data_IF_221915178683
#
_entry.id   IF_221915178683
#
_cell.length_a   1.000
_cell.length_b   1.000
_cell.length_c   1.000
_cell.angle_alpha   90.00
_cell.angle_beta   90.00
_cell.angle_gamma   90.00
#
_symmetry.space_group_name_H-M   'P 1'
#
loop_
_entity.id
_entity.type
_entity.pdbx_description
1 polymer ?
#
# COMPACT_ATOMS: atom_id res chain seq x y z
N UNK A 1 -26.25 -44.88 -21.73
CA UNK A 1 -25.36 -44.91 -20.84
C UNK A 1 -26.32 -45.26 -19.63
N UNK A 2 -25.67 -46.43 -18.91
CA UNK A 2 -26.21 -47.09 -17.82
C UNK A 2 -25.87 -46.28 -16.59
N UNK A 3 -27.31 -45.89 -15.19
CA UNK A 3 -27.68 -44.95 -14.60
C UNK A 3 -26.30 -44.82 -13.24
N UNK A 4 -25.50 -46.25 -13.74
CA UNK A 4 -24.64 -46.16 -12.12
C UNK A 4 -23.43 -45.67 -13.14
N UNK A 5 -22.87 -45.59 -14.08
CA UNK A 5 -22.09 -44.85 -14.99
C UNK A 5 -22.27 -43.25 -15.13
N UNK A 6 -23.32 -43.39 -15.05
CA UNK A 6 -23.92 -41.27 -15.23
C UNK A 6 -23.49 -40.66 -13.78
N UNK A 7 -23.88 -41.76 -12.38
CA UNK A 7 -23.34 -41.22 -11.26
C UNK A 7 -21.95 -41.57 -10.77
N UNK A 8 -21.27 -42.49 -11.16
CA UNK A 8 -19.67 -42.31 -11.02
C UNK A 8 -18.78 -41.28 -11.96
N UNK A 9 -19.87 -40.80 -13.27
CA UNK A 9 -18.82 -39.60 -14.04
C UNK A 9 -19.04 -38.30 -13.00
N UNK A 10 -20.64 -38.48 -12.81
CA UNK A 10 -20.75 -37.00 -11.95
C UNK A 10 -19.53 -36.85 -10.19
N UNK A 11 -19.56 -37.67 -9.71
CA UNK A 11 -18.88 -37.98 -8.43
C UNK A 11 -17.24 -37.64 -8.91
N UNK A 12 -16.96 -38.50 -10.00
CA UNK A 12 -15.47 -38.12 -10.52
C UNK A 12 -15.13 -36.46 -10.56
N UNK A 13 -16.33 -35.98 -11.39
CA UNK A 13 -16.25 -34.70 -11.85
C UNK A 13 -16.20 -33.96 -10.51
N UNK A 14 -17.17 -34.31 -9.38
CA UNK A 14 -16.92 -33.18 -8.13
C UNK A 14 -15.98 -33.47 -7.68
N UNK A 15 -14.93 -34.45 -7.70
CA UNK A 15 -13.90 -35.01 -6.83
C UNK A 15 -12.90 -34.50 -7.82
N UNK A 16 -13.00 -33.88 -8.71
CA UNK A 16 -11.96 -33.52 -9.06
C UNK A 16 -11.77 -31.68 -9.38
N UNK A 17 -13.13 -31.22 -9.09
CA UNK A 17 -13.51 -29.79 -9.33
C UNK A 17 -12.95 -29.66 -7.90
N UNK A 18 -13.05 -30.81 -5.92
CA UNK A 18 -13.05 -30.15 -4.91
C UNK A 18 -11.58 -30.68 -5.03
N UNK A 19 -10.94 -31.16 -5.35
CA UNK A 19 -9.38 -31.10 -5.53
C UNK A 19 -8.94 -30.33 -5.93
N UNK A 20 -9.20 -29.72 -7.07
CA UNK A 20 -8.36 -27.97 -7.56
C UNK A 20 -8.89 -27.35 -6.72
N UNK A 21 -10.03 -26.75 -5.91
CA UNK A 21 -10.40 -26.15 -5.16
C UNK A 21 -9.47 -26.04 -3.99
N UNK A 22 -9.19 -27.26 -3.62
CA UNK A 22 -8.18 -27.21 -2.21
C UNK A 22 -7.31 -27.14 -2.78
N UNK A 23 -6.57 -27.72 -3.39
CA UNK A 23 -4.99 -27.52 -4.00
C UNK A 23 -4.70 -26.29 -4.47
N UNK A 24 -5.63 -25.41 -5.00
CA UNK A 24 -6.16 -23.37 -5.34
C UNK A 24 -5.68 -23.07 -4.20
N UNK A 25 -6.94 -23.43 -2.93
CA UNK A 25 -6.39 -22.54 -1.73
C UNK A 25 -5.27 -22.70 -1.31
N UNK A 26 -4.44 -24.02 -0.87
CA UNK A 26 -3.37 -24.22 -0.42
C UNK A 26 -2.14 -23.54 -1.23
N UNK A 27 -2.52 -23.57 -2.66
CA UNK A 27 -1.42 -22.92 -3.35
C UNK A 27 -0.90 -20.90 -2.89
N UNK A 28 -2.82 -20.34 -3.06
CA UNK A 28 -2.78 -19.36 -2.41
C UNK A 28 -2.03 -19.49 -0.96
N UNK A 29 -2.36 -20.21 0.00
CA UNK A 29 -2.11 -20.15 1.47
C UNK A 29 -0.78 -20.06 2.13
N UNK A 30 -0.09 -21.18 1.38
CA UNK A 30 1.40 -21.08 1.57
C UNK A 30 2.24 -20.25 0.24
N UNK A 31 1.33 -19.53 -0.16
CA UNK A 31 2.27 -18.28 -1.02
C UNK A 31 2.89 -18.99 -2.85
N UNK A 32 2.65 -20.39 -2.46
CA UNK A 32 3.20 -20.77 -4.01
C UNK A 32 2.45 -19.77 -5.64
N UNK A 33 1.91 -19.04 -5.35
CA UNK A 33 1.57 -18.07 -6.51
C UNK A 33 1.98 -16.64 -5.87
N UNK A 34 3.08 -16.77 -4.99
CA UNK A 34 3.04 -15.49 -4.35
C UNK A 34 4.35 -14.60 -6.19
N UNK A 35 4.11 -13.71 -6.79
CA UNK A 35 4.77 -12.65 -7.61
C UNK A 35 6.11 -12.68 -7.36
N UNK A 36 7.20 -13.01 -7.67
CA UNK A 36 8.82 -12.56 -7.05
C UNK A 36 8.64 -10.90 -6.93
N UNK A 37 8.74 -10.15 -5.79
CA UNK A 37 8.98 -9.19 -5.98
C UNK A 37 10.34 -8.89 -6.61
N UNK A 38 10.94 -7.55 -6.96
CA UNK A 38 12.31 -7.01 -7.57
C UNK A 38 12.63 -6.48 -6.24
N UNK A 39 14.05 -6.55 -6.22
CA UNK A 39 15.06 -5.53 -5.72
C UNK A 39 16.21 -4.87 -6.66
N UNK A 40 15.76 -3.68 -6.48
CA UNK A 40 16.70 -2.24 -6.97
C UNK A 40 18.17 -2.19 -6.62
N UNK A 41 18.59 -3.06 -7.51
CA UNK A 41 20.28 -3.25 -7.27
C UNK A 41 20.72 -1.80 -7.68
N UNK A 42 20.58 -0.85 -8.34
CA UNK A 42 20.72 0.47 -8.69
C UNK A 42 20.47 1.62 -7.69
N UNK A 43 21.54 1.54 -6.54
CA UNK A 43 21.59 2.83 -5.38
C UNK A 43 22.13 4.17 -5.70
N UNK A 44 22.49 4.04 -6.62
CA UNK A 44 23.37 5.70 -7.39
C UNK A 44 22.19 6.32 -8.21
N UNK A 45 20.92 5.64 -8.95
CA UNK A 45 20.63 6.32 -10.07
C UNK A 45 19.42 7.87 -9.46
N UNK A 46 19.36 6.98 -8.05
CA UNK A 46 17.32 7.39 -7.36
C UNK A 46 18.10 8.99 -7.33
N UNK A 47 19.30 9.33 -6.68
CA UNK A 47 19.45 10.48 -6.61
C UNK A 47 20.08 11.74 -7.00
N UNK A 48 20.67 11.31 -8.92
CA UNK A 48 21.19 12.66 -9.80
C UNK A 48 20.29 13.31 -10.63
N UNK A 49 18.95 12.75 -10.66
CA UNK A 49 18.26 13.36 -11.50
C UNK A 49 16.92 14.52 -11.03
N UNK A 50 17.19 14.61 -9.45
CA UNK A 50 15.73 15.71 -9.44
C UNK A 50 15.75 16.68 -9.97
N UNK A 51 16.18 17.24 -10.69
CA UNK A 51 15.51 18.04 -11.72
C UNK A 51 15.26 17.69 -12.98
N UNK A 52 14.89 16.34 -13.77
CA UNK A 52 14.48 16.30 -14.12
C UNK A 52 12.97 15.68 -13.92
N UNK A 53 12.16 15.62 -14.77
CA UNK A 53 10.52 15.74 -14.70
C UNK A 53 10.65 13.96 -14.74
N UNK A 54 9.92 13.09 -13.82
CA UNK A 54 9.93 11.76 -13.93
C UNK A 54 9.22 11.37 -15.17
N UNK A 55 9.60 10.02 -16.27
CA UNK A 55 8.78 9.74 -16.97
C UNK A 55 7.37 9.31 -16.94
N UNK A 56 7.13 8.88 -15.69
CA UNK A 56 6.02 8.08 -15.54
C UNK A 56 4.87 9.64 -14.75
N UNK A 57 5.72 10.77 -14.95
CA UNK A 57 4.60 11.71 -14.99
C UNK A 57 4.21 12.84 -16.13
N UNK A 58 4.30 12.08 -17.11
CA UNK A 58 3.98 13.02 -18.29
C UNK A 58 2.49 12.64 -18.82
N UNK A 59 1.97 11.42 -18.39
CA UNK A 59 0.74 10.33 -18.76
C UNK A 59 -0.59 10.98 -18.13
N UNK A 60 -1.30 10.83 -19.14
CA UNK A 60 -2.73 10.91 -18.49
C UNK A 60 -3.11 10.42 -16.99
N UNK A 61 -2.86 9.32 -16.82
CA UNK A 61 -2.91 8.59 -15.77
C UNK A 61 -2.58 9.53 -14.19
N UNK A 62 -1.03 10.20 -14.56
CA UNK A 62 -0.86 11.18 -13.47
C UNK A 62 -0.99 12.34 -13.35
N UNK A 63 -1.79 12.77 -14.82
CA UNK A 63 -2.88 14.17 -14.52
C UNK A 63 -3.99 14.00 -13.88
N UNK A 64 -5.06 12.48 -14.41
CA UNK A 64 -5.60 11.93 -13.09
C UNK A 64 -5.74 12.08 -11.74
N UNK A 65 -4.51 11.19 -11.16
CA UNK A 65 -3.84 10.91 -10.44
C UNK A 65 -3.78 12.02 -9.21
N UNK A 66 -3.06 13.22 -9.79
CA UNK A 66 -3.15 14.73 -9.25
C UNK A 66 -4.45 15.18 -9.55
N UNK A 67 -4.97 15.30 -10.25
CA UNK A 67 -6.51 15.74 -9.78
C UNK A 67 -7.41 15.36 -8.60
N UNK A 68 -7.01 14.05 -8.92
CA UNK A 68 -7.62 12.74 -7.62
C UNK A 68 -7.43 13.41 -6.12
N UNK A 69 -5.38 12.96 -5.92
CA UNK A 69 -5.17 13.14 -4.78
C UNK A 69 -5.01 14.62 -4.14
N UNK A 70 -5.30 15.57 -5.29
CA UNK A 70 -5.50 17.12 -4.61
C UNK A 70 -6.86 17.62 -3.59
N UNK A 71 -8.25 16.72 -4.46
CA UNK A 71 -8.93 16.82 -3.71
C UNK A 71 -8.92 16.39 -2.67
N UNK A 72 -8.30 15.31 -2.33
CA UNK A 72 -8.44 14.39 -0.90
C UNK A 72 -6.93 14.99 0.17
N UNK A 73 -6.40 16.28 -0.31
CA UNK A 73 -5.42 17.20 0.99
C UNK A 73 -5.73 17.05 1.99
N UNK A 74 -7.11 17.19 2.59
CA UNK A 74 -7.69 18.20 3.83
C UNK A 74 -7.44 16.08 4.72
N UNK A 75 -8.22 15.36 3.72
CA UNK A 75 -7.87 13.97 4.65
C UNK A 75 -6.93 13.46 4.66
N UNK A 76 -5.99 13.52 3.68
CA UNK A 76 -4.47 13.21 4.15
C UNK A 76 -3.48 13.76 5.09
N UNK A 77 -3.65 15.02 4.93
CA UNK A 77 -3.17 16.09 6.45
C UNK A 77 -3.30 16.49 7.42
N UNK A 78 -5.29 15.32 7.58
CA UNK A 78 -5.90 15.13 8.98
C UNK A 78 -4.74 14.13 8.71
N UNK A 79 -4.83 12.65 8.41
CA UNK A 79 -4.48 11.62 8.59
C UNK A 79 -2.48 11.62 8.90
N UNK A 80 -2.05 12.31 8.26
CA UNK A 80 -0.71 11.98 8.59
C UNK A 80 -0.19 13.06 9.84
N UNK A 81 -1.01 13.93 10.04
CA UNK A 81 -0.81 14.69 11.33
C UNK A 81 -0.71 13.76 12.68
N UNK A 82 -2.52 12.86 12.34
CA UNK A 82 -2.44 11.92 13.41
C UNK A 82 -1.64 10.63 13.83
N UNK A 83 -1.20 10.39 12.34
CA UNK A 83 0.24 9.14 12.34
C UNK A 83 0.94 9.74 12.66
N UNK A 84 1.71 10.61 12.80
CA UNK A 84 3.27 11.43 13.21
C UNK A 84 4.18 11.45 11.81
N UNK A 85 3.80 11.58 10.62
CA UNK A 85 3.96 11.05 9.45
C UNK A 85 4.23 12.51 8.57
N UNK A 86 4.31 12.12 7.69
CA UNK A 86 4.48 13.55 6.84
C UNK A 86 3.51 12.94 5.25
N UNK A 87 2.41 14.04 4.91
CA UNK A 87 1.62 13.70 4.39
C UNK A 87 2.32 13.36 2.85
N UNK A 88 3.39 13.67 2.26
CA UNK A 88 4.08 13.52 1.51
C UNK A 88 4.57 12.06 1.22
N UNK A 89 4.76 11.12 2.03
CA UNK A 89 4.97 9.81 2.85
C UNK A 89 3.55 8.63 2.37
N UNK A 90 2.25 9.82 2.94
CA UNK A 90 1.30 8.83 2.44
C UNK A 90 1.32 8.30 1.03
N UNK A 91 1.27 9.67 0.34
CA UNK A 91 0.89 9.89 -1.03
C UNK A 91 1.89 8.95 -1.71
N UNK A 92 2.96 8.89 -1.45
CA UNK A 92 4.62 8.24 -1.83
C UNK A 92 3.94 6.66 -2.16
N UNK A 93 2.78 6.00 -1.17
CA UNK A 93 1.84 4.79 -1.10
C UNK A 93 1.00 4.85 -2.39
N UNK A 94 0.44 5.85 -2.05
CA UNK A 94 -0.48 6.02 -3.07
C UNK A 94 -0.79 6.27 -4.51
N UNK A 95 0.44 7.06 -4.94
CA UNK A 95 1.30 6.78 -6.11
C UNK A 95 1.18 5.56 -6.68
N UNK A 96 1.92 4.80 -6.26
CA UNK A 96 2.74 3.43 -6.57
C UNK A 96 1.43 2.42 -6.46
N UNK A 97 0.33 2.46 -5.74
CA UNK A 97 -0.70 1.68 -5.78
C UNK A 97 -1.78 2.33 -7.20
N UNK A 98 -1.97 3.62 -6.82
CA UNK A 98 -2.60 3.91 -8.31
C UNK A 98 -2.40 4.04 -9.85
N UNK A 99 -0.93 4.45 -10.07
CA UNK A 99 -0.61 4.30 -11.03
C UNK A 99 -0.25 2.73 -11.62
N UNK A 100 -0.35 2.03 -10.59
CA UNK A 100 -0.22 0.42 -10.75
C UNK A 100 -1.39 -0.11 -11.84
N UNK A 101 -2.71 0.57 -10.31
CA UNK A 101 -4.04 0.20 -10.80
C UNK A 101 -4.36 1.04 -12.05
N UNK A 102 -4.16 1.91 -12.81
CA UNK A 102 -4.32 3.27 -13.79
C UNK A 102 -3.47 2.30 -14.72
N UNK A 103 -2.69 1.44 -14.53
CA UNK A 103 -1.83 1.01 -16.14
C UNK A 103 -2.33 -0.72 -16.25
N UNK A 104 -2.74 -1.46 -14.99
CA UNK A 104 -3.26 -2.56 -14.82
C UNK A 104 -4.76 -2.67 -15.63
N UNK A 105 -5.49 -1.62 -14.88
CA UNK A 105 -6.81 -1.61 -15.91
C UNK A 105 -7.09 -0.94 -16.45
N UNK A 106 -6.33 -0.79 -18.01
CA UNK A 106 -6.36 0.21 -18.58
C UNK A 106 -7.81 0.17 -19.21
N UNK A 107 -9.17 -0.71 -19.51
CA UNK A 107 -10.50 -0.04 -19.79
C UNK A 107 -11.54 0.73 -18.63
N UNK A 108 -10.91 0.51 -17.07
CA UNK A 108 -12.01 1.19 -16.37
C UNK A 108 -11.43 2.46 -15.87
N UNK A 109 -9.87 2.28 -16.37
CA UNK A 109 -8.73 3.61 -16.48
C UNK A 109 -9.77 4.48 -17.52
N UNK A 110 -10.37 4.22 -18.85
CA UNK A 110 -10.43 5.44 -19.51
C UNK A 110 -12.13 5.32 -19.48
N UNK A 111 -13.04 4.33 -18.88
CA UNK A 111 -14.72 4.53 -18.85
C UNK A 111 -15.01 5.33 -17.89
N UNK A 112 -14.17 5.07 -16.43
CA UNK A 112 -14.28 5.54 -14.93
C UNK A 112 -13.32 6.18 -14.50
N UNK A 113 -12.21 6.14 -14.47
CA UNK A 113 -11.33 6.60 -13.75
C UNK A 113 -10.69 7.97 -13.94
N UNK A 114 -10.51 8.28 -15.43
CA UNK A 114 -10.10 9.49 -16.02
C UNK A 114 -11.26 10.60 -16.69
N UNK A 115 -12.42 9.70 -16.88
CA UNK A 115 -13.35 11.11 -17.48
C UNK A 115 -14.14 11.83 -15.67
N UNK A 116 -13.98 10.77 -14.65
CA UNK A 116 -14.62 11.35 -13.28
C UNK A 116 -13.11 12.10 -12.43
N UNK A 117 -11.92 11.74 -12.67
CA UNK A 117 -10.58 12.55 -12.23
C UNK A 117 -10.85 11.77 -10.72
N UNK A 118 -10.72 10.47 -10.45
CA UNK A 118 -11.13 10.00 -9.00
C UNK A 118 -9.98 8.90 -8.87
N UNK A 119 -9.40 8.88 -7.74
CA UNK A 119 -8.58 7.68 -7.32
C UNK A 119 -9.64 5.82 -7.27
N UNK A 120 -8.99 4.88 -7.83
CA UNK A 120 -9.79 3.84 -7.59
C UNK A 120 -9.70 3.16 -6.40
N UNK A 121 -10.96 2.63 -5.86
CA UNK A 121 -10.54 1.43 -4.54
C UNK A 121 -9.82 0.12 -5.56
N UNK A 122 -9.21 -0.74 -4.44
CA UNK A 122 -8.27 -1.83 -4.91
C UNK A 122 -9.61 -2.87 -4.97
N UNK A 123 -8.77 -4.51 -4.92
CA UNK A 123 -9.88 -5.57 -4.97
C UNK A 123 -10.64 -5.68 -3.95
N UNK A 124 -11.75 -6.80 -3.75
CA UNK A 124 -12.00 -7.73 -2.02
C UNK A 124 -10.81 -8.11 -1.11
N UNK A 125 -9.58 -8.54 -1.88
CA UNK A 125 -8.66 -8.58 -1.13
C UNK A 125 -7.54 -7.50 -0.89
N UNK A 126 -8.02 -6.16 -0.80
CA UNK A 126 -6.61 -4.80 -1.04
C UNK A 126 -8.03 -4.28 -0.72
N UNK A 127 -8.52 -3.54 0.31
CA UNK A 127 -9.44 -2.25 0.29
C UNK A 127 -9.00 -0.88 0.32
N UNK A 128 -9.80 -0.26 -0.18
CA UNK A 128 -9.85 1.42 -0.18
C UNK A 128 -9.10 1.70 -1.39
N UNK A 129 -8.23 3.20 -1.20
CA UNK A 129 -7.55 3.81 -2.55
C UNK A 129 -5.75 3.68 -1.87
N UNK A 130 -5.64 2.96 -0.59
CA UNK A 130 -4.48 2.37 -0.11
C UNK A 130 -4.27 1.10 -0.17
N UNK A 131 -4.96 0.02 -1.26
CA UNK A 131 -4.73 -1.58 -1.24
C UNK A 131 -4.49 -2.19 0.26
N UNK A 132 -5.05 -1.99 0.89
CA UNK A 132 -4.78 -2.51 2.60
C UNK A 132 -5.51 -3.83 2.48
N UNK A 133 -4.44 -4.98 2.91
CA UNK A 133 -4.81 -6.34 3.29
C UNK A 133 -6.07 -6.37 4.73
N UNK A 134 -6.75 -6.88 4.96
CA UNK A 134 -7.36 -7.20 6.30
C UNK A 134 -6.94 -7.20 7.35
N UNK A 135 -6.12 -8.63 7.32
CA UNK A 135 -4.86 -8.51 8.16
C UNK A 135 -3.90 -7.63 8.61
N UNK A 136 -3.33 -7.22 7.70
CA UNK A 136 -2.64 -5.81 7.56
C UNK A 136 -3.40 -4.82 8.84
N UNK A 137 -4.69 -4.31 8.61
CA UNK A 137 -5.21 -3.81 8.99
C UNK A 137 -5.51 -3.97 10.43
N UNK A 138 -5.73 -5.10 10.69
CA UNK A 138 -6.54 -6.05 11.69
C UNK A 138 -4.85 -6.07 12.43
N UNK A 139 -3.38 -6.13 12.39
CA UNK A 139 -2.03 -6.11 13.00
C UNK A 139 -2.23 -4.48 13.18
N UNK A 140 -2.11 -3.80 12.54
CA UNK A 140 -2.60 -2.27 12.79
C UNK A 140 -3.04 -1.84 14.30
N UNK A 141 -3.74 -2.13 14.38
CA UNK A 141 -4.99 -2.32 15.38
C UNK A 141 -4.25 -2.88 16.50
N UNK A 142 -3.80 -4.18 16.58
CA UNK A 142 -2.88 -4.99 17.53
C UNK A 142 -1.52 -4.28 17.99
N UNK A 143 -0.81 -3.55 17.14
CA UNK A 143 0.38 -2.83 17.47
C UNK A 143 -0.04 -1.57 18.03
N UNK A 144 -1.03 -0.81 17.53
CA UNK A 144 -1.59 0.03 18.99
C UNK A 144 -1.96 0.04 19.99
N UNK A 145 -2.22 -1.10 20.36
CA UNK A 145 -2.06 -1.10 21.92
C UNK A 145 -1.94 -2.59 22.42
N UNK A 146 -0.80 -3.02 21.90
CA UNK A 146 0.16 -3.66 22.51
C UNK A 146 1.52 -3.37 23.20
N UNK A 147 1.87 -2.55 24.52
CA UNK A 147 2.53 -2.07 24.32
C UNK A 147 4.53 -3.16 24.43
N UNK A 148 4.31 -3.86 24.79
CA UNK A 148 5.52 -4.68 24.14
C UNK A 148 5.65 -5.05 22.70
N UNK A 149 4.62 -4.89 22.19
CA UNK A 149 5.29 -4.86 20.36
C UNK A 149 6.19 -4.13 19.81
N UNK A 150 7.34 -4.17 19.40
CA UNK A 150 8.38 -3.35 18.32
C UNK A 150 7.60 -2.19 17.61
N UNK A 151 6.58 -2.72 17.00
CA UNK A 151 5.57 -1.68 15.95
C UNK A 151 4.93 -0.08 17.41
N UNK A 152 4.69 -0.96 18.71
CA UNK A 152 3.95 -0.07 19.32
C UNK A 152 4.20 1.40 19.27
N UNK A 153 3.23 2.31 19.16
CA UNK A 153 3.39 4.07 18.88
C UNK A 153 3.54 4.80 20.67
N UNK A 154 2.86 4.15 21.52
CA UNK A 154 2.86 4.94 22.29
C UNK A 154 1.60 5.12 22.60
N UNK A 155 1.54 5.48 24.09
CA UNK A 155 -0.53 5.73 24.73
C UNK A 155 -1.28 7.06 23.92
N UNK A 156 -0.51 7.87 23.25
CA UNK A 156 -0.94 9.01 22.45
C UNK A 156 -1.85 8.10 20.93
N UNK A 157 -1.45 6.76 20.51
CA UNK A 157 -2.08 6.46 19.68
C UNK A 157 -3.39 5.33 19.54
N UNK A 158 -3.15 4.57 20.99
CA UNK A 158 -3.54 3.65 21.39
C UNK A 158 -5.23 3.71 20.67
N UNK A 159 -5.81 4.76 20.77
CA UNK A 159 -7.35 5.17 21.06
C UNK A 159 -7.84 5.58 19.34
N UNK A 160 -7.08 6.08 18.53
CA UNK A 160 -6.94 6.15 17.24
C UNK A 160 -7.86 5.39 16.48
N UNK A 161 -7.86 4.16 16.25
CA UNK A 161 -9.00 3.15 15.34
C UNK A 161 -9.88 2.70 16.57
N UNK A 162 -9.93 2.53 17.73
CA UNK A 162 -11.03 1.87 18.59
C UNK A 162 -12.17 1.97 17.51
N UNK A 163 -13.13 1.09 17.78
CA UNK A 163 -13.84 0.17 17.28
C UNK A 163 -15.13 1.14 17.87
N UNK A 164 -16.26 1.78 17.61
CA UNK A 164 -17.36 2.34 18.41
C UNK A 164 -18.65 1.57 18.02
N UNK A 165 -18.73 0.43 17.11
CA UNK A 165 -19.41 -0.41 17.29
C UNK A 165 -19.07 -1.75 17.87
N UNK A 166 -20.48 -2.64 17.68
CA UNK A 166 -20.12 -4.02 18.34
C UNK A 166 -19.51 -5.50 16.97
N UNK A 167 -19.29 -4.60 15.51
CA UNK A 167 -18.83 -5.45 15.10
C UNK A 167 -17.34 -4.59 14.41
N UNK A 168 -16.43 -4.71 14.65
CA UNK A 168 -15.12 -3.86 14.51
C UNK A 168 -14.47 -4.36 13.02
N UNK A 169 -14.80 -5.87 12.65
CA UNK A 169 -14.55 -6.05 11.48
C UNK A 169 -15.37 -5.71 10.26
N UNK A 170 -16.81 -5.25 9.96
CA UNK A 170 -17.04 -4.32 9.34
C UNK A 170 -17.26 -3.45 9.10
N UNK A 171 -16.81 -2.51 10.48
CA UNK A 171 -16.66 -1.28 10.89
C UNK A 171 -15.23 -0.52 9.97
N UNK A 172 -14.36 -1.49 10.09
CA UNK A 172 -12.85 -1.15 9.68
C UNK A 172 -12.71 -1.55 8.50
N UNK A 173 -13.57 -2.64 7.94
CA UNK A 173 -14.11 -2.54 5.96
C UNK A 173 -14.45 -0.90 5.78
N UNK A 174 -15.92 -0.52 6.31
CA UNK A 174 -16.58 0.35 6.03
C UNK A 174 -15.69 1.70 5.60
N UNK A 175 -14.85 1.97 7.46
CA UNK A 175 -13.93 2.93 7.30
C UNK A 175 -13.17 2.93 6.17
N UNK A 176 -12.18 1.79 5.97
CA UNK A 176 -11.49 1.70 4.80
C UNK A 176 -11.56 2.22 3.12
N UNK A 177 -12.99 1.79 3.06
CA UNK A 177 -13.38 2.19 1.63
C UNK A 177 -14.48 2.85 1.84
N UNK A 178 -14.52 3.96 2.85
CA UNK A 178 -15.32 4.91 2.46
C UNK A 178 -15.01 5.82 1.12
N UNK A 179 -16.25 5.81 0.63
CA UNK A 179 -16.09 6.74 -1.00
C UNK A 179 -16.44 8.22 -0.82
N UNK A 180 -16.93 8.36 0.46
CA UNK A 180 -17.52 10.00 1.18
C UNK A 180 -16.04 10.70 1.69
N UNK A 181 -15.27 9.58 2.57
CA UNK A 181 -13.93 10.31 2.82
C UNK A 181 -12.74 9.04 3.06
N UNK A 182 -11.80 9.54 2.46
CA UNK A 182 -11.02 8.89 2.31
C UNK A 182 -9.94 8.29 3.24
N UNK A 183 -10.34 9.32 4.69
CA UNK A 183 -9.41 9.77 5.75
C UNK A 183 -8.97 8.37 6.42
N UNK A 184 -9.84 7.43 6.51
CA UNK A 184 -9.74 6.10 7.34
C UNK A 184 -8.64 5.34 6.35
N UNK A 185 -8.63 5.33 5.54
CA UNK A 185 -7.74 4.84 4.15
C UNK A 185 -6.12 5.13 4.35
N UNK A 186 -6.15 6.60 4.33
CA UNK A 186 -4.65 7.18 4.53
C UNK A 186 -4.51 7.23 6.22
N UNK A 187 -4.85 7.09 7.33
CA UNK A 187 -4.73 7.13 8.48
C UNK A 187 -3.91 5.74 8.97
N UNK A 188 -5.08 4.52 8.14
CA UNK A 188 -4.34 2.86 8.33
C UNK A 188 -3.06 3.07 7.97
N UNK A 189 -2.39 3.98 6.91
CA UNK A 189 -1.28 4.34 6.07
C UNK A 189 -0.60 4.36 7.08
N UNK A 190 -0.71 5.79 7.05
CA UNK A 190 -0.20 6.81 7.99
C UNK A 190 0.56 5.75 9.19
N UNK A 191 -0.35 5.33 10.12
CA UNK A 191 0.01 4.24 11.29
C UNK A 191 1.06 2.95 10.85
N UNK A 192 0.32 2.71 9.75
CA UNK A 192 1.46 1.55 9.74
C UNK A 192 2.70 1.85 9.15
N UNK A 193 2.84 2.87 8.58
CA UNK A 193 4.51 3.68 8.22
C UNK A 193 4.67 3.77 9.57
N UNK A 194 4.34 4.80 10.20
CA UNK A 194 4.63 4.69 11.64
C UNK A 194 5.48 3.67 12.39
N UNK A 195 4.13 2.63 12.26
CA UNK A 195 4.93 1.38 13.00
C UNK A 195 5.99 0.98 12.21
N UNK A 196 6.01 0.67 11.24
CA UNK A 196 7.59 0.47 11.17
C UNK A 196 8.59 0.93 11.31
N UNK A 197 8.29 2.31 11.09
CA UNK A 197 9.84 3.50 11.56
C UNK A 197 9.70 3.07 13.13
N UNK A 198 8.91 3.13 13.71
CA UNK A 198 8.87 2.78 15.10
C UNK A 198 10.05 1.41 15.04
N UNK A 199 9.85 0.72 14.87
CA UNK A 199 10.51 -0.99 15.18
C UNK A 199 12.02 -0.64 14.43
N UNK A 200 11.97 -0.34 13.85
CA UNK A 200 13.80 0.27 13.01
C UNK A 200 14.24 1.00 13.42
N UNK A 201 13.45 1.95 14.48
CA UNK A 201 13.76 2.94 15.25
C UNK A 201 14.40 2.49 16.70
N UNK A 202 13.59 1.59 17.14
CA UNK A 202 13.82 0.65 18.38
C UNK A 202 15.04 -0.48 18.13
N UNK A 203 15.18 -0.76 17.10
CA UNK A 203 16.31 -1.81 16.66
C UNK A 203 17.57 -0.98 16.40
N UNK A 204 18.04 0.38 16.47
CA UNK A 204 19.09 0.85 16.19
C UNK A 204 19.49 1.28 14.59
N UNK A 205 18.66 0.66 13.84
CA UNK A 205 18.16 0.96 12.16
C UNK A 205 17.27 2.24 12.21
N UNK A 206 17.34 3.61 12.06
CA UNK A 206 16.56 4.85 11.99
C UNK A 206 16.51 4.37 10.00
N UNK A 207 14.94 4.54 9.57
CA UNK A 207 14.97 5.14 8.47
C UNK A 207 14.03 5.80 8.04
N UNK A 208 13.91 6.55 8.93
CA UNK A 208 12.54 7.80 9.19
C UNK A 208 13.10 8.22 7.98
N UNK A 209 14.13 8.83 7.53
CA UNK A 209 14.75 9.33 5.99
C UNK A 209 14.65 8.72 4.96
N UNK A 210 14.10 7.24 4.78
CA UNK A 210 14.09 6.58 4.04
C UNK A 210 13.07 5.64 3.19
N UNK A 211 12.12 6.76 2.50
CA UNK A 211 10.99 6.62 2.20
C UNK A 211 10.92 5.33 1.67
N UNK A 212 12.10 5.05 0.24
CA UNK A 212 12.03 3.96 -0.92
C UNK A 212 12.00 2.50 0.26
N UNK A 213 12.83 2.82 1.66
CA UNK A 213 12.62 1.57 2.13
C UNK A 213 11.38 1.29 2.89
N UNK A 214 10.78 2.36 3.76
CA UNK A 214 9.18 2.61 4.31
C UNK A 214 8.54 1.61 3.31
N UNK A 215 8.19 2.28 2.15
CA UNK A 215 7.55 1.44 1.07
C UNK A 215 7.56 0.98 0.39
N UNK A 216 8.83 -0.43 0.50
CA UNK A 216 9.11 -1.58 0.07
C UNK A 216 8.76 -1.97 1.34
N UNK A 217 8.64 -2.11 2.39
CA UNK A 217 8.41 -2.68 3.82
C UNK A 217 6.94 -2.40 3.47
N UNK A 218 6.50 -1.56 3.53
CA UNK A 218 4.61 -1.18 3.28
C UNK A 218 3.95 -2.45 2.61
N UNK A 219 4.45 -2.37 1.00
CA UNK A 219 4.33 -3.05 -0.10
C UNK A 219 4.53 -4.69 0.45
N UNK A 220 5.55 -5.07 1.03
CA UNK A 220 5.88 -6.68 1.28
C UNK A 220 4.95 -7.02 2.85
N UNK A 221 4.62 -6.40 3.80
CA UNK A 221 4.47 -6.73 4.87
C UNK A 221 5.14 -6.68 6.41
N UNK A 222 4.95 -6.69 7.06
CA UNK A 222 5.16 -6.72 8.98
C UNK A 222 5.75 -7.94 9.19
N UNK A 223 5.60 -9.10 8.32
CA UNK A 223 6.61 -10.16 8.41
C UNK A 223 8.03 -10.44 7.74
N UNK A 224 8.32 -9.33 6.28
CA UNK A 224 9.48 -9.08 5.94
C UNK A 224 10.30 -7.89 6.58
N UNK A 225 9.24 -6.98 7.84
CA UNK A 225 10.63 -6.29 8.20
C UNK A 225 11.05 -6.86 9.64
N UNK A 226 12.08 -7.12 8.84
CA UNK A 226 13.33 -7.44 9.59
C UNK A 226 14.46 -6.58 9.66
N UNK A 227 14.50 -5.72 10.99
CA UNK A 227 15.48 -4.20 11.04
C UNK A 227 17.08 -4.71 10.89
N UNK A 228 17.95 -4.10 9.88
CA UNK A 228 19.51 -4.34 9.37
C UNK A 228 20.32 -3.46 8.93
N UNK A 229 21.33 -2.99 8.51
CA UNK A 229 22.24 -2.17 8.54
C UNK A 229 22.26 -1.90 7.18
N UNK A 230 21.53 -2.88 6.01
CA UNK A 230 22.10 -2.40 4.43
C UNK A 230 20.12 -3.09 4.39
N UNK A 231 19.50 -2.02 4.09
CA UNK A 231 17.96 -2.77 3.75
C UNK A 231 18.30 -2.12 2.05
N UNK A 232 17.39 -3.26 1.43
CA UNK A 232 17.40 -3.34 0.17
C UNK A 232 16.02 -2.98 -0.12
N UNK A 233 15.84 -2.06 -1.42
CA UNK A 233 14.87 -1.14 -2.05
C UNK A 233 13.82 -2.30 -3.04
N UNK A 234 12.88 -2.51 -2.51
CA UNK A 234 12.29 -3.34 -3.96
C UNK A 234 10.78 -3.83 -3.95
N UNK A 235 10.30 -4.35 -3.57
CA UNK A 235 8.63 -4.97 -3.47
C UNK A 235 7.73 -5.39 -5.12
N UNK A 236 6.65 -5.59 -4.74
CA UNK A 236 5.84 -5.83 -6.38
C UNK A 236 6.26 -5.06 -7.59
N UNK A 237 6.39 -5.67 -8.54
CA UNK A 237 6.61 -4.83 -10.05
C UNK A 237 5.60 -4.18 -9.99
N UNK A 238 5.65 -2.94 -10.82
CA UNK A 238 5.23 -1.83 -11.42
C UNK A 238 5.58 -1.16 -12.84
N UNK A 239 4.89 -1.91 -13.88
CA UNK A 239 5.21 -1.92 -15.37
C UNK A 239 4.41 -0.34 -15.76
N UNK A 240 5.14 0.51 -15.97
CA UNK A 240 4.44 1.99 -16.56
C UNK A 240 5.23 2.23 -17.82
N UNK A 241 4.29 1.99 -19.09
CA UNK A 241 4.60 2.34 -20.21
C UNK A 241 5.45 1.08 -20.47
N UNK A 242 6.86 1.47 -20.73
CA UNK A 242 7.86 0.63 -21.56
C UNK A 242 8.89 0.61 -20.13
N UNK A 243 9.16 0.95 -19.09
CA UNK A 243 9.57 0.51 -17.51
C UNK A 243 9.20 0.10 -16.77
N UNK A 244 9.92 -0.57 -16.30
CA UNK A 244 9.21 -1.45 -14.95
C UNK A 244 10.04 -0.81 -14.11
N UNK A 245 9.23 -0.42 -12.30
CA UNK A 245 9.71 -0.09 -11.31
C UNK A 245 9.39 -0.98 -10.11
N UNK A 246 9.74 -0.83 -8.94
CA UNK A 246 9.72 -1.45 -7.61
C UNK A 246 8.60 -0.41 -7.27
N UNK A 247 8.23 -1.14 -5.98
CA UNK A 247 7.03 -0.30 -5.56
C UNK A 247 8.15 0.40 -4.48
N UNK A 248 8.64 -0.05 -3.98
CA UNK A 248 9.73 1.12 -3.37
C UNK A 248 10.54 2.42 -4.23
N UNK A 249 11.07 1.62 -4.99
CA UNK A 249 11.40 2.49 -5.71
C UNK A 249 10.48 3.44 -6.62
N UNK A 250 9.24 3.05 -7.52
CA UNK A 250 8.70 4.20 -7.59
C UNK A 250 7.88 5.54 -6.81
N UNK A 251 7.62 4.82 -5.24
CA UNK A 251 7.46 6.03 -4.32
C UNK A 251 8.19 6.61 -3.72
N UNK A 252 9.57 6.43 -3.58
CA UNK A 252 10.58 7.13 -3.61
C UNK A 252 11.31 8.08 -4.83
N UNK A 253 10.64 7.78 -5.85
CA UNK A 253 10.85 8.46 -7.00
C UNK A 253 9.97 9.79 -7.08
N UNK A 254 8.68 9.14 -6.53
CA UNK A 254 7.99 10.33 -6.32
C UNK A 254 8.05 11.53 -5.34
N UNK A 255 8.53 10.69 -3.98
CA UNK A 255 8.83 11.34 -2.59
C UNK A 255 10.06 12.68 -2.91
N UNK A 256 10.80 11.96 -3.29
CA UNK A 256 12.13 12.87 -3.94
C UNK A 256 11.83 13.87 -5.14
N UNK A 257 10.88 13.63 -6.06
CA UNK A 257 10.72 14.94 -7.08
C UNK A 257 9.85 15.78 -7.12
N UNK A 258 9.85 16.89 -7.87
CA UNK A 258 9.22 17.79 -7.72
C UNK A 258 7.86 18.04 -7.61
N UNK A 259 7.36 16.59 -8.16
CA UNK A 259 5.38 16.78 -8.23
C UNK A 259 4.78 17.30 -7.23
N UNK A 260 3.53 17.54 -7.36
CA UNK A 260 3.03 17.95 -6.12
C UNK A 260 3.96 18.09 -4.62
N UNK A 261 4.71 19.38 -5.09
CA UNK A 261 5.77 19.91 -3.94
C UNK A 261 4.95 21.09 -2.98
N UNK A 262 4.50 21.47 -3.79
CA UNK A 262 2.74 22.87 -3.29
C UNK A 262 2.04 21.97 -2.18
N UNK A 263 1.37 21.00 -2.67
CA UNK A 263 0.62 20.23 -1.97
C UNK A 263 0.47 19.66 -0.60
N UNK A 264 1.95 19.01 -1.03
CA UNK A 264 2.58 17.56 -0.22
C UNK A 264 4.01 17.62 0.12
N UNK A 265 4.81 19.13 0.87
CA UNK A 265 5.89 19.39 0.67
C UNK A 265 6.50 18.38 1.19
N UNK A 266 8.10 17.89 0.57
CA UNK A 266 9.11 16.82 1.85
C UNK A 266 9.48 17.53 3.35
N UNK A 267 9.26 16.73 4.14
CA UNK A 267 10.10 17.08 5.36
C UNK A 267 11.46 18.09 5.20
N UNK A 268 11.06 19.37 5.71
CA UNK A 268 11.89 20.48 5.88
C UNK A 268 12.78 20.31 7.05
N UNK A 269 14.07 19.71 6.71
CA UNK A 269 15.00 19.25 7.90
C UNK A 269 15.45 20.79 8.45
N UNK A 270 14.74 21.93 8.15
CA UNK A 270 15.33 23.26 8.50
C UNK A 270 14.59 23.68 9.84
N UNK A 271 13.33 22.82 9.95
CA UNK A 271 12.50 23.32 11.16
C UNK A 271 12.47 23.02 12.88
N UNK A 272 13.68 21.78 12.64
CA UNK A 272 13.98 20.88 14.27
C UNK A 272 15.40 21.47 14.23
N UNK A 273 15.02 22.95 14.81
CA UNK A 273 15.82 23.70 15.88
C UNK A 273 15.55 24.67 16.95
#
# INVERSE_FOLDING_TARGET
MNLKNIWKLLLYLFAIIGFILVAGFFAVKFGLTNTTGIIDNQREGFYRNIESKPAWSDGEEWQVFETAVTKDKVDIERAATLAGVTARLIVSQLVSEQLRLFYTNREIFKTVFSPLKILGNQSQFSWGVMGLKQETAIEIEKHLENSSSPYYLGKNFEKLLNPITSDPDSERFKRITDENSRFYSYLYTGLYLKEIETQWQKAGFDISNRPEILSTLFNIGFEHSTPNINPQVGGSEIKIGEKIYSFGGLSAEFYYSNELLEEFPRKDSRLEH
#
